data_IF_580381247676
#
_entry.id   IF_580381247676
#
_cell.length_a   1.000
_cell.length_b   1.000
_cell.length_c   1.000
_cell.angle_alpha   90.00
_cell.angle_beta   90.00
_cell.angle_gamma   90.00
#
_symmetry.space_group_name_H-M   'P 1'
#
loop_
_entity.id
_entity.type
_entity.pdbx_description
1 polymer ?
#
# COMPACT_ATOMS: atom_id res chain seq x y z
N UNK A 1 -0.25 -6.40 -29.38
CA UNK A 1 -0.44 -7.48 -30.34
C UNK A 1 -0.44 -9.33 -29.50
N UNK A 2 -2.22 -8.83 -28.84
CA UNK A 2 -2.64 -10.36 -28.16
C UNK A 2 -3.13 -10.49 -29.31
N UNK A 3 -3.02 -12.16 -29.99
CA UNK A 3 -3.97 -12.72 -30.65
C UNK A 3 -4.92 -13.17 -29.72
N UNK A 4 -6.33 -12.37 -30.33
CA UNK A 4 -7.67 -12.96 -29.30
C UNK A 4 -8.06 -14.33 -30.64
N UNK A 5 -7.18 -15.49 -30.04
CA UNK A 5 -7.36 -16.35 -30.32
C UNK A 5 -8.62 -17.17 -29.95
N UNK A 6 -9.70 -16.83 -30.39
CA UNK A 6 -10.71 -17.44 -30.34
C UNK A 6 -10.92 -19.19 -31.03
N UNK A 7 -10.33 -20.13 -29.67
CA UNK A 7 -10.38 -21.18 -29.65
C UNK A 7 -11.39 -21.67 -30.43
N UNK A 8 -11.45 -21.84 -31.48
CA UNK A 8 -12.75 -22.30 -32.14
C UNK A 8 -12.73 -23.97 -31.74
N UNK A 9 -13.96 -24.21 -31.01
CA UNK A 9 -13.77 -25.60 -30.76
C UNK A 9 -14.14 -26.71 -31.85
N UNK A 10 -13.12 -27.59 -32.13
CA UNK A 10 -13.18 -28.50 -33.26
C UNK A 10 -14.67 -29.03 -33.19
N UNK A 11 -15.55 -28.68 -34.70
CA UNK A 11 -16.32 -29.38 -35.06
C UNK A 11 -16.32 -31.11 -35.15
N UNK A 12 -16.47 -32.21 -33.96
CA UNK A 12 -16.21 -33.29 -33.84
C UNK A 12 -17.42 -33.99 -35.25
N UNK A 13 -17.01 -34.84 -36.27
CA UNK A 13 -17.84 -35.12 -37.55
C UNK A 13 -19.13 -36.30 -36.82
N UNK A 14 -20.25 -36.23 -36.83
CA UNK A 14 -21.31 -36.70 -36.40
C UNK A 14 -21.29 -38.34 -36.62
N UNK A 15 -20.25 -38.82 -38.03
CA UNK A 15 -20.91 -39.84 -38.79
C UNK A 15 -20.39 -41.42 -38.31
N UNK A 16 -19.62 -41.02 -37.50
CA UNK A 16 -18.70 -42.54 -36.39
C UNK A 16 -19.07 -42.80 -35.33
N UNK A 17 -20.08 -42.17 -34.74
CA UNK A 17 -20.52 -42.44 -33.20
C UNK A 17 -21.65 -42.93 -32.88
N UNK A 18 -22.64 -43.03 -34.15
CA UNK A 18 -23.92 -43.50 -33.87
C UNK A 18 -23.90 -45.02 -33.48
N UNK A 19 -22.69 -45.81 -34.14
CA UNK A 19 -22.79 -47.24 -34.26
C UNK A 19 -22.49 -47.66 -32.86
N UNK A 20 -21.21 -46.72 -31.74
CA UNK A 20 -21.07 -47.26 -30.83
C UNK A 20 -21.41 -46.52 -29.49
N UNK A 21 -22.08 -45.35 -29.61
CA UNK A 21 -22.79 -44.64 -29.09
C UNK A 21 -24.34 -45.41 -28.19
N UNK A 22 -24.54 -46.11 -29.15
CA UNK A 22 -26.06 -46.97 -28.61
C UNK A 22 -25.96 -48.18 -27.40
N UNK A 23 -24.84 -48.15 -27.14
CA UNK A 23 -24.35 -48.86 -25.88
C UNK A 23 -24.48 -48.16 -24.51
N UNK A 24 -24.19 -47.06 -24.86
CA UNK A 24 -24.34 -45.92 -23.72
C UNK A 24 -25.47 -44.89 -23.72
N UNK A 25 -26.66 -45.39 -24.32
CA UNK A 25 -27.95 -44.61 -24.65
C UNK A 25 -28.55 -45.37 -22.98
N UNK A 26 -28.22 -44.91 -22.19
CA UNK A 26 -28.03 -45.16 -20.71
C UNK A 26 -28.13 -44.04 -19.99
N UNK A 27 -28.99 -42.98 -19.74
CA UNK A 27 -29.24 -41.69 -18.84
C UNK A 27 -28.46 -42.53 -17.91
N UNK A 28 -27.14 -41.79 -17.09
CA UNK A 28 -27.24 -41.90 -15.79
C UNK A 28 -26.93 -40.56 -15.43
N UNK A 29 -28.07 -40.20 -14.82
CA UNK A 29 -28.83 -39.29 -14.08
C UNK A 29 -27.17 -38.49 -13.39
N UNK A 30 -26.59 -39.33 -12.63
CA UNK A 30 -25.34 -38.78 -12.09
C UNK A 30 -24.54 -38.10 -12.47
N UNK A 31 -24.20 -38.16 -13.86
CA UNK A 31 -23.52 -37.94 -14.80
C UNK A 31 -23.74 -36.21 -15.02
N UNK A 32 -24.84 -35.69 -15.69
CA UNK A 32 -25.89 -34.50 -15.63
C UNK A 32 -25.90 -33.97 -14.40
N UNK A 33 -25.78 -34.32 -12.92
CA UNK A 33 -25.87 -34.04 -11.73
C UNK A 33 -24.82 -33.80 -11.29
N UNK A 34 -23.19 -34.34 -11.48
CA UNK A 34 -22.26 -33.98 -11.42
C UNK A 34 -21.81 -33.07 -11.86
N UNK A 35 -21.96 -32.40 -13.24
CA UNK A 35 -21.97 -31.65 -14.55
C UNK A 35 -22.58 -30.16 -13.83
N UNK A 36 -24.01 -30.11 -12.97
CA UNK A 36 -24.48 -29.37 -12.46
C UNK A 36 -23.94 -28.75 -11.21
N UNK A 37 -23.49 -29.99 -10.67
CA UNK A 37 -22.53 -29.49 -9.17
C UNK A 37 -21.34 -28.80 -9.49
N UNK A 38 -20.48 -28.93 -10.51
CA UNK A 38 -19.48 -28.32 -10.47
C UNK A 38 -19.72 -27.02 -11.29
N UNK A 39 -21.11 -26.80 -12.18
CA UNK A 39 -20.86 -25.84 -12.55
C UNK A 39 -21.27 -24.47 -11.04
N UNK A 40 -22.19 -24.97 -10.58
CA UNK A 40 -22.36 -24.62 -9.08
C UNK A 40 -21.30 -24.19 -8.38
N UNK A 41 -20.63 -24.98 -8.16
CA UNK A 41 -19.56 -24.72 -7.69
C UNK A 41 -18.57 -23.79 -8.04
N UNK A 42 -18.08 -23.72 -9.23
CA UNK A 42 -17.38 -22.76 -9.73
C UNK A 42 -18.25 -21.54 -9.76
N UNK A 43 -19.66 -21.68 -10.04
CA UNK A 43 -20.19 -19.81 -10.04
C UNK A 43 -20.14 -19.24 -8.67
N UNK A 44 -19.88 -20.36 -7.36
CA UNK A 44 -19.24 -19.94 -6.00
C UNK A 44 -18.29 -19.56 -5.64
N UNK A 45 -17.15 -20.06 -6.65
CA UNK A 45 -15.96 -19.77 -6.27
C UNK A 45 -15.62 -18.35 -7.14
N UNK A 46 -16.47 -18.28 -8.12
CA UNK A 46 -16.36 -16.83 -8.83
C UNK A 46 -16.65 -15.54 -7.84
N UNK A 47 -18.02 -15.93 -7.37
CA UNK A 47 -18.34 -14.89 -6.31
C UNK A 47 -17.59 -14.68 -5.76
N UNK A 48 -16.90 -15.74 -4.80
CA UNK A 48 -16.25 -15.48 -3.69
C UNK A 48 -14.84 -14.97 -4.29
N UNK A 49 -14.18 -15.32 -5.42
CA UNK A 49 -12.87 -14.32 -5.63
C UNK A 49 -13.49 -12.88 -6.30
N UNK A 50 -14.22 -12.60 -6.37
CA UNK A 50 -15.00 -10.90 -6.71
C UNK A 50 -15.20 -10.32 -5.23
N UNK A 51 -15.65 -11.13 -3.98
CA UNK A 51 -15.77 -10.93 -3.02
C UNK A 51 -14.54 -10.25 -2.49
N UNK A 52 -13.49 -11.51 -2.72
CA UNK A 52 -12.40 -11.11 -2.15
C UNK A 52 -11.56 -9.82 -2.52
N UNK A 53 -11.57 -9.75 -3.52
CA UNK A 53 -10.97 -8.50 -4.87
C UNK A 53 -11.57 -6.96 -4.29
N UNK A 54 -12.77 -7.24 -4.20
CA UNK A 54 -13.26 -5.93 -3.76
C UNK A 54 -13.10 -5.43 -2.10
N UNK A 55 -12.66 -6.47 -1.55
CA UNK A 55 -12.28 -6.19 -0.35
C UNK A 55 -10.91 -5.88 0.62
N UNK A 56 -9.89 -6.15 -1.15
CA UNK A 56 -9.00 -6.26 -1.08
C UNK A 56 -8.77 -4.81 -1.63
N UNK A 57 -9.54 -4.55 -2.61
CA UNK A 57 -9.41 -2.61 -3.05
C UNK A 57 -9.89 -1.78 -1.99
N UNK A 58 -11.01 -2.10 -1.14
CA UNK A 58 -11.48 -1.56 0.04
C UNK A 58 -9.59 -1.66 0.92
N UNK A 59 -9.01 -2.36 1.73
CA UNK A 59 -8.21 -2.66 2.48
C UNK A 59 -7.08 -1.73 1.62
N UNK A 60 -6.72 -1.56 0.78
CA UNK A 60 -5.38 -0.62 -0.09
C UNK A 60 -6.31 0.48 -0.18
N UNK A 61 -7.04 1.29 -0.46
CA UNK A 61 -7.80 2.46 -0.33
C UNK A 61 -7.53 2.90 0.88
N UNK A 62 -7.87 2.23 1.95
CA UNK A 62 -7.44 2.33 3.57
C UNK A 62 -6.22 2.54 3.26
N UNK A 63 -5.66 1.62 3.15
CA UNK A 63 -3.93 1.72 3.26
C UNK A 63 -3.50 3.57 2.60
N UNK A 64 -3.38 3.87 1.63
CA UNK A 64 -3.33 4.77 1.28
C UNK A 64 -4.02 6.10 1.64
N UNK A 65 -4.80 5.98 2.63
CA UNK A 65 -5.36 7.41 3.31
C UNK A 65 -4.61 7.47 4.52
N UNK A 66 -4.44 5.64 4.87
CA UNK A 66 -3.37 6.22 6.40
C UNK A 66 -1.55 6.35 5.77
N UNK A 67 -1.24 6.05 4.60
CA UNK A 67 0.19 6.54 4.37
C UNK A 67 0.31 8.04 4.02
N UNK A 68 -0.51 8.55 3.35
CA UNK A 68 -1.12 10.08 3.14
C UNK A 68 -0.97 10.53 4.44
N UNK A 69 -1.99 9.86 5.81
CA UNK A 69 -1.89 10.63 7.26
C UNK A 69 -0.62 11.05 7.74
N UNK A 70 0.40 9.26 7.88
CA UNK A 70 1.68 9.30 8.12
C UNK A 70 2.91 10.04 7.19
N UNK A 71 2.50 10.45 5.90
CA UNK A 71 2.71 11.79 5.28
C UNK A 71 3.24 12.76 5.86
N UNK A 72 1.55 13.19 5.80
CA UNK A 72 1.40 14.62 6.55
C UNK A 72 1.89 14.87 8.05
N UNK A 73 2.11 13.62 8.82
CA UNK A 73 2.05 13.87 10.14
C UNK A 73 3.89 14.22 10.13
N UNK A 74 4.68 13.11 9.17
CA UNK A 74 6.09 13.16 8.99
C UNK A 74 6.82 14.80 8.80
N UNK A 75 5.84 15.37 8.07
CA UNK A 75 5.93 16.62 7.12
C UNK A 75 5.78 18.07 8.84
N UNK A 76 4.54 17.36 9.29
CA UNK A 76 4.51 18.43 10.76
C UNK A 76 5.49 17.93 11.66
N UNK A 77 6.43 16.96 12.40
CA UNK A 77 7.59 16.56 13.15
C UNK A 77 8.20 17.67 11.93
N UNK A 78 9.11 16.82 10.48
CA UNK A 78 10.17 17.92 10.22
C UNK A 78 9.70 18.96 10.57
N UNK A 79 8.67 19.67 10.18
CA UNK A 79 8.26 21.43 10.77
C UNK A 79 8.54 21.67 11.83
N UNK A 80 8.09 20.90 12.91
CA UNK A 80 8.41 21.89 14.45
C UNK A 80 9.24 21.16 14.90
N UNK A 81 10.26 20.51 14.97
CA UNK A 81 11.73 19.68 15.29
C UNK A 81 12.51 20.59 15.50
N UNK A 82 12.49 21.51 14.55
CA UNK A 82 13.78 22.23 13.93
C UNK A 82 13.06 23.66 14.88
N UNK A 83 12.17 24.28 15.12
CA UNK A 83 11.76 25.37 15.95
C UNK A 83 11.42 24.81 17.38
N UNK A 84 11.39 23.93 18.10
CA UNK A 84 11.39 23.46 19.27
C UNK A 84 12.75 23.71 19.53
N UNK A 85 13.82 22.60 18.76
CA UNK A 85 15.51 22.64 19.44
C UNK A 85 15.91 24.06 18.82
N UNK A 86 15.49 25.30 17.97
CA UNK A 86 16.01 26.55 17.98
C UNK A 86 15.46 27.28 19.12
N UNK A 87 14.25 27.13 19.66
CA UNK A 87 13.79 27.79 20.50
C UNK A 87 14.60 27.82 22.00
N UNK A 88 14.59 26.03 21.79
CA UNK A 88 15.70 25.67 23.14
C UNK A 88 16.49 26.31 23.64
N UNK A 89 17.71 26.04 22.16
CA UNK A 89 18.69 26.75 22.26
C UNK A 89 18.93 28.01 22.50
N UNK A 90 18.19 28.86 22.12
CA UNK A 90 17.75 30.76 21.82
C UNK A 90 17.41 30.59 23.70
N UNK A 91 16.21 30.24 24.34
CA UNK A 91 16.02 29.90 25.59
C UNK A 91 17.15 29.66 26.86
N UNK A 92 18.08 28.66 26.65
CA UNK A 92 18.79 28.24 27.61
C UNK A 92 20.21 29.24 27.08
N UNK A 93 20.22 30.16 25.79
CA UNK A 93 21.56 31.28 25.57
C UNK A 93 21.31 32.51 26.59
N UNK A 94 19.23 32.51 26.45
CA UNK A 94 19.13 34.15 27.36
C UNK A 94 19.46 33.69 28.97
N UNK A 95 19.16 32.26 28.95
CA UNK A 95 19.28 31.87 30.52
C UNK A 95 20.98 31.90 31.45
N UNK A 96 21.32 31.70 30.64
CA UNK A 96 23.36 31.68 30.71
C UNK A 96 23.71 33.07 30.75
N UNK A 97 22.77 34.18 29.51
CA UNK A 97 23.20 35.31 29.23
C UNK A 97 22.64 36.45 30.75
N UNK A 98 21.83 35.72 31.24
CA UNK A 98 20.98 36.05 32.08
C UNK A 98 21.70 36.05 33.85
N UNK A 99 22.62 34.84 33.90
CA UNK A 99 23.18 34.78 35.22
C UNK A 99 24.38 34.84 34.91
N UNK A 100 25.31 35.65 34.37
CA UNK A 100 26.70 36.25 34.36
C UNK A 100 26.70 37.55 34.50
N UNK A 101 27.43 37.83 35.95
CA UNK A 101 27.79 39.38 36.13
C UNK A 101 28.56 40.08 34.94
N UNK A 102 27.95 41.10 34.83
CA UNK A 102 29.39 42.27 33.97
C UNK A 102 30.40 42.52 34.62
N UNK A 103 31.18 41.02 33.82
CA UNK A 103 32.27 41.27 33.63
C UNK A 103 33.24 40.50 33.13
N UNK A 104 33.60 40.45 31.52
CA UNK A 104 34.73 39.85 30.50
C UNK A 104 33.87 39.50 29.45
N UNK A 105 35.56 39.43 28.40
CA UNK A 105 35.19 39.40 27.28
C UNK A 105 34.13 38.40 26.00
N UNK A 106 32.95 38.34 25.78
CA UNK A 106 31.99 37.41 25.79
C UNK A 106 32.44 36.76 24.16
N UNK A 107 33.37 36.78 23.79
CA UNK A 107 33.37 36.38 22.41
C UNK A 107 34.04 35.01 22.22
N UNK A 108 34.29 34.51 22.77
CA UNK A 108 34.63 32.68 22.45
C UNK A 108 33.15 32.13 22.22
N UNK A 109 32.06 32.12 23.43
CA UNK A 109 30.87 31.69 23.61
C UNK A 109 29.91 32.55 22.15
N UNK A 110 29.45 33.68 21.76
CA UNK A 110 29.10 33.97 21.06
C UNK A 110 29.30 33.37 19.57
N UNK A 111 30.67 33.57 19.16
CA UNK A 111 31.56 32.58 18.05
C UNK A 111 30.95 31.30 17.87
N UNK A 112 30.92 30.57 18.96
CA UNK A 112 30.66 29.25 18.85
C UNK A 112 28.82 29.03 18.60
N UNK A 113 28.37 29.56 19.05
CA UNK A 113 26.73 29.78 19.55
C UNK A 113 26.40 30.27 17.58
N UNK A 114 26.93 31.10 16.88
CA UNK A 114 26.88 31.03 16.22
C UNK A 114 27.22 30.52 14.97
N UNK A 115 28.40 29.48 15.14
CA UNK A 115 29.08 28.60 14.23
C UNK A 115 28.02 27.52 14.23
N UNK A 116 27.70 26.99 15.36
CA UNK A 116 26.27 25.74 15.34
C UNK A 116 25.06 26.66 15.03
N UNK A 117 24.73 27.35 15.05
CA UNK A 117 23.42 28.06 14.15
C UNK A 117 24.11 28.07 12.79
N UNK A 118 24.91 28.35 12.07
CA UNK A 118 25.35 27.96 10.52
C UNK A 118 25.07 26.59 10.38
N UNK A 119 25.82 25.68 10.83
CA UNK A 119 25.87 24.36 10.90
C UNK A 119 24.72 23.86 10.71
N UNK A 120 23.80 24.46 11.83
CA UNK A 120 22.75 23.38 11.48
C UNK A 120 21.29 24.08 10.33
N UNK A 121 21.67 25.80 9.93
CA UNK A 121 21.19 26.33 8.82
C UNK A 121 21.51 25.50 7.77
N UNK A 122 22.81 24.63 7.72
CA UNK A 122 23.33 24.24 6.10
C UNK A 122 22.97 22.36 6.16
N UNK A 123 22.30 21.92 6.89
CA UNK A 123 21.41 20.55 6.73
C UNK A 123 20.04 20.58 6.03
N UNK A 124 19.70 22.22 5.49
CA UNK A 124 18.54 21.71 4.88
C UNK A 124 18.50 22.35 3.61
#
# INVERSE_FOLDING_TARGET
MWNMMCDVMPTISEDSISQRSSQFSGEDPNFEHLMVSMLDERDKLVDSLRETQERLSETEAKLAEVEKERDSLQRQISANLPQVCVLRNLLSAIHCHSSLPPLTPLHPICSFIDSTSRSLGALN
#
